data_IF_078843064660
#
_entry.id   IF_078843064660
#
_cell.length_a   1.000
_cell.length_b   1.000
_cell.length_c   1.000
_cell.angle_alpha   90.00
_cell.angle_beta   90.00
_cell.angle_gamma   90.00
#
_symmetry.space_group_name_H-M   'P 1'
#
loop_
_entity.id
_entity.type
_entity.pdbx_description
1 polymer ?
#
# COMPACT_ATOMS: atom_id res chain seq x y z
N UNK A 1 -12.25 14.84 13.49
CA UNK A 1 -12.18 13.58 14.41
C UNK A 1 -13.48 13.28 15.59
N UNK A 2 -13.98 14.03 16.10
CA UNK A 2 -14.81 14.44 17.48
C UNK A 2 -16.29 13.35 16.83
N UNK A 3 -16.54 13.60 15.71
CA UNK A 3 -18.22 13.22 15.67
C UNK A 3 -17.99 11.80 15.74
N UNK A 4 -16.68 10.83 14.97
CA UNK A 4 -16.57 9.70 15.26
C UNK A 4 -15.89 8.89 16.97
N UNK A 5 -15.61 10.19 17.61
CA UNK A 5 -15.38 9.70 18.88
C UNK A 5 -16.67 10.07 19.65
N UNK A 6 -17.53 10.97 19.34
CA UNK A 6 -18.73 11.43 20.30
C UNK A 6 -19.86 9.94 20.00
N UNK A 7 -19.43 9.01 18.75
CA UNK A 7 -20.37 7.91 18.38
C UNK A 7 -19.69 6.69 18.83
N UNK A 8 -18.62 6.49 19.68
CA UNK A 8 -17.85 5.54 20.38
C UNK A 8 -17.65 4.88 19.05
N UNK A 9 -17.30 5.05 17.64
CA UNK A 9 -17.00 4.30 16.96
C UNK A 9 -15.02 4.32 16.68
N UNK A 10 -14.78 4.93 17.75
CA UNK A 10 -13.06 4.90 17.81
C UNK A 10 -12.94 5.29 19.19
N UNK A 11 -11.50 5.15 19.54
CA UNK A 11 -11.19 6.13 21.04
C UNK A 11 -9.29 6.21 20.56
N UNK A 12 -9.19 7.60 21.29
CA UNK A 12 -7.91 7.64 21.40
C UNK A 12 -7.14 7.03 22.25
N UNK A 13 -5.80 5.82 22.69
CA UNK A 13 -5.42 5.67 23.32
C UNK A 13 -3.57 5.34 22.80
N UNK A 14 -2.75 6.27 23.46
CA UNK A 14 -1.35 6.82 23.53
C UNK A 14 -1.09 7.58 22.13
N UNK A 15 -2.14 8.38 21.76
CA UNK A 15 -2.14 9.25 20.83
C UNK A 15 -2.28 8.45 19.67
N UNK A 16 -2.59 7.17 20.06
CA UNK A 16 -2.93 6.59 18.62
C UNK A 16 -4.88 6.10 18.68
N UNK A 17 -4.95 6.11 17.31
CA UNK A 17 -6.97 5.88 17.05
C UNK A 17 -6.64 4.31 17.05
N UNK A 18 -7.72 4.24 17.79
CA UNK A 18 -8.35 2.74 17.89
C UNK A 18 -9.97 2.02 17.44
N UNK A 19 -9.78 1.22 17.01
CA UNK A 19 -11.62 0.85 16.50
C UNK A 19 -11.46 -0.48 17.33
N UNK A 20 -13.04 -0.35 17.90
CA UNK A 20 -13.16 -2.48 18.20
C UNK A 20 -13.17 -3.10 16.82
N UNK A 21 -13.00 -4.20 17.30
CA UNK A 21 -13.25 -5.26 16.06
C UNK A 21 -13.80 -5.28 15.48
N UNK A 22 -15.32 -5.35 16.02
CA UNK A 22 -16.77 -5.92 15.40
C UNK A 22 -16.96 -4.52 14.45
N UNK A 23 -16.30 -3.64 14.64
CA UNK A 23 -16.12 -1.82 14.04
C UNK A 23 -15.25 -2.05 12.85
N UNK A 24 -14.21 -2.30 12.74
CA UNK A 24 -13.03 -2.99 11.62
C UNK A 24 -14.02 -3.97 10.82
N UNK A 25 -14.87 -4.96 11.39
CA UNK A 25 -15.05 -5.91 10.84
C UNK A 25 -16.43 -5.51 9.91
N UNK A 26 -17.21 -4.79 10.66
CA UNK A 26 -18.29 -3.79 9.71
C UNK A 26 -18.00 -2.85 8.36
N UNK A 27 -16.83 -2.47 8.82
CA UNK A 27 -15.81 -1.62 8.08
C UNK A 27 -15.98 -2.16 6.22
N UNK A 28 -14.75 -3.83 6.94
CA UNK A 28 -14.34 -4.75 5.89
C UNK A 28 -15.69 -5.18 5.08
N UNK A 29 -16.41 -5.47 5.85
CA UNK A 29 -17.74 -5.88 5.20
C UNK A 29 -18.29 -4.35 4.14
N UNK A 30 -18.85 -4.00 4.19
CA UNK A 30 -18.83 -2.79 3.73
C UNK A 30 -18.23 -2.60 2.13
N UNK A 31 -16.67 -2.62 2.18
CA UNK A 31 -15.99 -2.81 1.34
C UNK A 31 -15.72 -4.01 0.31
N UNK A 32 -15.95 -5.28 1.17
CA UNK A 32 -16.29 -6.33 0.27
C UNK A 32 -17.47 -6.42 -0.11
N UNK A 33 -18.34 -5.84 0.06
CA UNK A 33 -19.62 -5.78 -0.75
C UNK A 33 -19.63 -4.74 -1.78
N UNK A 34 -18.48 -3.82 -1.53
CA UNK A 34 -18.42 -3.30 -3.58
C UNK A 34 -18.28 -3.98 -3.98
N UNK A 35 -17.76 -4.99 -4.16
CA UNK A 35 -17.68 -6.37 -5.17
C UNK A 35 -17.37 -7.67 -4.43
N UNK A 36 -18.35 -8.50 -4.27
CA UNK A 36 -18.19 -9.59 -3.49
C UNK A 36 -16.96 -10.75 -4.44
N UNK A 37 -17.24 -10.57 -5.61
CA UNK A 37 -16.61 -11.30 -6.43
C UNK A 37 -15.19 -11.14 -7.31
N UNK A 38 -14.54 -10.01 -7.34
CA UNK A 38 -14.01 -9.02 -7.81
C UNK A 38 -12.41 -8.04 -6.80
N UNK A 39 -11.78 -8.52 -5.88
CA UNK A 39 -11.33 -7.82 -5.42
C UNK A 39 -10.66 -6.86 -6.38
N UNK A 40 -10.83 -6.74 -7.47
CA UNK A 40 -9.61 -5.89 -8.03
C UNK A 40 -10.17 -4.56 -8.52
N UNK A 41 -12.07 -4.45 -7.63
CA UNK A 41 -13.05 -3.12 -8.10
C UNK A 41 -13.28 -3.02 -6.92
N UNK A 42 -12.27 -3.26 -5.69
CA UNK A 42 -12.57 -2.98 -4.23
C UNK A 42 -12.11 -1.46 -3.87
N UNK A 43 -12.25 -0.80 -3.30
CA UNK A 43 -11.61 0.10 -3.07
C UNK A 43 -10.24 0.34 -1.76
N UNK A 44 -10.54 -0.40 -1.26
CA UNK A 44 -9.24 -1.21 -0.22
C UNK A 44 -9.37 -2.50 0.05
N UNK A 45 -7.94 -2.92 0.24
CA UNK A 45 -7.56 -4.54 0.11
C UNK A 45 -6.96 -4.63 1.18
N UNK A 46 -6.55 -5.72 2.16
CA UNK A 46 -6.16 -6.21 3.30
C UNK A 46 -5.82 -7.59 3.57
N UNK A 47 -6.65 -8.33 3.08
CA UNK A 47 -6.86 -9.71 3.06
C UNK A 47 -5.40 -9.94 2.13
N UNK A 48 -4.40 -11.00 2.51
CA UNK A 48 -3.08 -11.12 2.05
C UNK A 48 -3.60 -12.17 0.37
N UNK A 49 -4.83 -13.04 0.53
CA UNK A 49 -4.96 -13.50 -0.67
C UNK A 49 -5.88 -13.15 -1.63
N UNK A 50 -6.12 -12.11 -1.43
CA UNK A 50 -7.48 -11.09 -2.20
C UNK A 50 -6.17 -9.93 -3.46
N UNK A 51 -5.64 -9.65 -2.09
CA UNK A 51 -4.09 -8.89 -2.94
C UNK A 51 -3.04 -10.02 -3.73
N UNK A 52 -2.93 -11.29 -3.37
CA UNK A 52 -2.31 -11.77 -4.34
C UNK A 52 -2.85 -12.09 -5.46
N UNK A 53 -3.87 -12.21 -5.44
CA UNK A 53 -4.56 -12.54 -6.60
C UNK A 53 -4.83 -10.94 -7.79
N UNK A 54 -4.59 -9.97 -7.05
CA UNK A 54 -5.14 -8.81 -7.68
C UNK A 54 -3.46 -8.62 -8.31
N UNK A 55 -2.56 -8.41 -7.41
CA UNK A 55 -1.66 -7.97 -7.81
C UNK A 55 -0.62 -9.14 -8.97
N UNK A 56 -0.95 -10.34 -8.73
CA UNK A 56 -0.10 -11.16 -9.37
C UNK A 56 -0.63 -11.55 -10.70
N UNK A 57 -2.30 -11.24 -11.14
CA UNK A 57 -2.63 -11.25 -12.91
C UNK A 57 -2.91 -9.88 -12.73
N UNK A 58 -1.91 -8.50 -12.45
CA UNK A 58 -2.41 -7.27 -12.77
C UNK A 58 -4.20 -6.48 -12.96
N UNK A 59 -4.86 -7.45 -12.13
CA UNK A 59 -6.26 -7.00 -12.16
C UNK A 59 -6.84 -5.29 -11.16
N UNK A 60 -5.81 -4.97 -11.13
CA UNK A 60 -5.93 -3.82 -10.05
C UNK A 60 -7.00 -3.16 -11.35
N UNK A 61 -7.96 -2.28 -10.38
CA UNK A 61 -8.34 -0.76 -11.32
C UNK A 61 -8.43 0.26 -10.68
N UNK A 62 -8.68 1.46 -11.38
CA UNK A 62 -9.17 2.74 -10.85
C UNK A 62 -10.14 2.42 -9.55
N UNK A 63 -10.51 1.43 -8.83
CA UNK A 63 -11.47 1.36 -8.20
C UNK A 63 -10.31 1.53 -6.81
N UNK A 64 -9.36 0.79 -7.07
CA UNK A 64 -8.61 0.51 -5.18
C UNK A 64 -7.87 1.93 -5.16
N UNK A 65 -8.05 2.58 -3.52
CA UNK A 65 -7.67 3.52 -3.17
C UNK A 65 -6.57 2.88 -2.25
N UNK A 66 -6.44 1.95 -2.00
CA UNK A 66 -5.21 1.56 -0.98
C UNK A 66 -5.18 0.27 -0.98
N UNK A 67 -4.06 -0.02 -0.20
CA UNK A 67 -3.16 -1.51 -0.10
C UNK A 67 -3.08 -1.72 0.73
N UNK A 68 -3.22 -2.47 2.16
CA UNK A 68 -2.60 -2.90 3.10
C UNK A 68 -2.07 -3.91 3.03
N UNK A 69 -0.63 -4.23 3.45
CA UNK A 69 -0.10 -5.74 3.06
C UNK A 69 0.83 -6.00 4.40
N UNK A 70 0.49 -6.97 4.78
CA UNK A 70 0.86 -8.17 5.66
C UNK A 70 2.13 -8.99 4.74
N UNK A 71 3.51 -8.62 5.11
CA UNK A 71 4.26 -9.30 3.87
C UNK A 71 4.39 -10.63 4.04
N UNK A 72 4.39 -10.70 6.12
CA UNK A 72 4.61 -12.38 6.31
C UNK A 72 3.53 -13.24 6.13
N UNK A 73 2.39 -12.61 5.21
CA UNK A 73 1.27 -13.51 5.59
C UNK A 73 1.23 -13.94 4.12
N UNK A 74 1.46 -13.01 3.34
CA UNK A 74 1.53 -13.24 2.08
C UNK A 74 2.57 -14.54 1.24
N UNK A 75 1.86 -15.05 0.00
CA UNK A 75 2.55 -15.86 -0.92
C UNK A 75 3.57 -15.62 -1.23
N UNK A 76 4.88 -15.71 -1.74
CA UNK A 76 6.16 -15.37 -2.57
C UNK A 76 5.16 -14.49 -3.50
N UNK A 77 5.33 -13.49 -3.84
CA UNK A 77 4.39 -12.67 -5.57
C UNK A 77 5.98 -11.88 -6.04
N UNK A 78 6.07 -12.13 -7.10
CA UNK A 78 7.01 -11.16 -7.87
C UNK A 78 5.98 -10.17 -8.62
N UNK A 79 6.54 -9.25 -8.07
CA UNK A 79 5.39 -7.71 -8.91
C UNK A 79 5.92 -7.37 -10.61
N UNK A 80 4.95 -7.42 -11.50
CA UNK A 80 5.10 -6.88 -12.94
C UNK A 80 5.59 -5.40 -12.50
N UNK A 81 6.02 -4.96 -13.78
CA UNK A 81 6.68 -3.22 -13.82
C UNK A 81 5.79 -2.45 -13.98
N UNK A 82 4.33 -2.54 -14.43
CA UNK A 82 3.43 -1.79 -14.16
C UNK A 82 2.61 -2.53 -13.62
N UNK A 83 2.80 -2.99 -12.32
CA UNK A 83 1.77 -3.60 -11.47
C UNK A 83 0.81 -3.12 -11.24
N UNK A 84 0.90 -1.12 -10.54
CA UNK A 84 0.34 -0.02 -10.41
C UNK A 84 -0.54 0.62 -11.46
N UNK A 85 -0.48 0.45 -12.63
CA UNK A 85 -0.37 1.05 -13.78
C UNK A 85 -1.57 1.45 -14.39
N UNK A 86 -2.79 0.53 -13.76
CA UNK A 86 -4.67 0.64 -13.69
C UNK A 86 -5.09 1.47 -12.62
N UNK A 87 -4.34 1.41 -11.48
CA UNK A 87 -4.55 1.95 -9.73
C UNK A 87 -4.46 3.59 -10.03
N UNK A 88 -5.10 4.13 -11.13
CA UNK A 88 -5.00 5.52 -11.13
C UNK A 88 -4.92 6.55 -9.84
N UNK A 89 -6.13 5.76 -8.96
CA UNK A 89 -6.38 6.36 -7.41
C UNK A 89 -6.03 5.86 -6.42
N UNK A 90 -4.43 5.02 -6.55
CA UNK A 90 -4.62 4.59 -5.30
C UNK A 90 -3.67 6.11 -4.48
N UNK A 91 -3.89 6.05 -3.39
CA UNK A 91 -3.72 6.84 -2.47
C UNK A 91 -2.62 6.57 -1.30
N UNK A 92 -2.64 5.33 -0.84
CA UNK A 92 -2.00 4.39 0.12
C UNK A 92 -1.30 2.71 -0.28
N UNK A 93 -0.06 2.99 -0.43
CA UNK A 93 0.57 1.67 -0.42
C UNK A 93 1.41 1.26 1.08
N UNK A 94 0.74 0.41 2.15
CA UNK A 94 1.56 0.18 3.11
C UNK A 94 2.08 -1.78 3.59
N UNK A 95 3.03 -2.05 2.71
CA UNK A 95 3.62 -3.04 2.53
C UNK A 95 4.48 -3.15 3.59
N UNK A 96 3.99 -3.70 5.08
CA UNK A 96 4.71 -3.93 6.44
C UNK A 96 5.09 -5.08 6.66
N UNK A 97 6.43 -5.56 7.50
CA UNK A 97 6.59 -6.70 8.22
C UNK A 97 6.54 -6.26 9.57
N UNK A 98 5.79 -7.14 10.78
CA UNK A 98 5.35 -6.79 11.90
C UNK A 98 6.08 -7.70 12.59
N UNK A 99 6.47 -8.91 11.85
CA UNK A 99 7.38 -10.34 12.76
C UNK A 99 8.99 -10.15 12.29
N UNK A 100 9.58 -8.96 11.98
CA UNK A 100 10.89 -9.01 12.09
C UNK A 100 11.59 -7.57 11.85
N UNK A 101 12.27 -6.75 12.89
CA UNK A 101 12.98 -5.96 12.37
C UNK A 101 14.23 -5.93 12.06
N UNK A 102 14.61 -7.71 11.44
CA UNK A 102 15.68 -8.07 11.17
C UNK A 102 15.91 -9.24 9.95
N UNK A 103 14.60 -9.48 9.17
CA UNK A 103 14.44 -10.02 8.06
C UNK A 103 14.46 -8.92 6.89
N UNK A 104 15.61 -9.52 6.18
CA UNK A 104 15.38 -8.52 4.89
C UNK A 104 14.64 -8.64 3.79
N UNK A 105 14.41 -10.95 3.97
CA UNK A 105 13.52 -11.20 3.08
C UNK A 105 11.95 -10.93 3.22
N UNK A 106 11.85 -9.78 2.21
CA UNK A 106 9.91 -9.48 1.69
C UNK A 106 9.49 -10.86 0.85
N UNK A 107 8.28 -11.73 1.01
CA UNK A 107 7.26 -12.59 0.21
C UNK A 107 7.39 -11.82 -1.03
N UNK A 108 7.33 -9.88 -0.82
CA UNK A 108 7.12 -9.22 -2.18
C UNK A 108 8.86 -8.90 -2.65
N UNK A 109 8.73 -9.25 -3.79
CA UNK A 109 9.66 -9.46 -4.73
C UNK A 109 9.47 -8.90 -6.31
N UNK A 110 10.60 -7.77 -7.00
CA UNK A 110 10.52 -6.94 -7.88
C UNK A 110 11.72 -8.03 -8.85
N UNK A 111 11.68 -8.50 -10.06
CA UNK A 111 12.23 -9.05 -10.38
C UNK A 111 13.10 -8.38 -11.59
N UNK A 112 12.60 -7.12 -11.75
CA UNK A 112 12.83 -5.96 -12.76
C UNK A 112 12.56 -4.83 -11.84
N UNK A 113 12.96 -3.22 -12.42
CA UNK A 113 12.96 -2.50 -11.79
C UNK A 113 11.33 -1.99 -12.29
N UNK A 114 10.86 -1.62 -11.23
CA UNK A 114 9.51 -0.95 -10.96
C UNK A 114 9.81 0.43 -11.61
N UNK A 115 8.73 0.33 -12.59
CA UNK A 115 8.96 1.61 -13.43
C UNK A 115 7.96 2.61 -12.84
N UNK A 116 6.82 2.03 -12.76
CA UNK A 116 5.42 2.98 -12.34
C UNK A 116 4.99 2.94 -10.73
N UNK A 117 4.87 4.05 -10.05
CA UNK A 117 4.25 4.20 -9.13
C UNK A 117 3.28 5.39 -8.94
N UNK A 118 1.87 5.53 -9.11
CA UNK A 118 0.59 6.42 -9.23
C UNK A 118 1.07 7.73 -8.56
N UNK A 119 0.86 8.48 -9.34
CA UNK A 119 1.37 10.21 -9.01
C UNK A 119 0.37 11.01 -7.63
N UNK A 120 -0.97 10.24 -7.49
CA UNK A 120 -1.39 10.28 -6.14
C UNK A 120 -1.35 9.82 -5.17
N UNK A 121 -0.21 8.98 -4.90
CA UNK A 121 0.15 8.32 -4.40
C UNK A 121 0.57 9.77 -2.49
N UNK A 122 -0.28 9.63 -1.53
CA UNK A 122 -0.46 10.20 -0.25
C UNK A 122 0.34 9.70 0.56
N UNK A 123 0.57 8.19 0.86
CA UNK A 123 1.32 7.84 1.71
C UNK A 123 1.83 6.15 1.43
N UNK A 124 3.44 6.20 1.64
CA UNK A 124 4.21 5.21 0.66
C UNK A 124 4.85 4.09 2.09
N UNK A 125 4.43 3.24 2.10
CA UNK A 125 5.29 2.75 3.33
C UNK A 125 5.31 1.14 2.17
N UNK A 126 7.06 0.71 2.78
CA UNK A 126 7.46 -0.55 2.03
C UNK A 126 8.52 -1.04 2.89
N UNK A 127 8.41 -2.22 3.74
CA UNK A 127 9.38 -2.28 4.71
C UNK A 127 10.31 -3.37 3.67
N UNK A 128 11.27 -3.37 3.53
CA UNK A 128 12.44 -4.24 2.82
C UNK A 128 12.00 -3.91 1.34
N UNK A 129 11.87 -2.90 0.92
CA UNK A 129 11.84 -2.39 -0.57
C UNK A 129 13.04 -2.86 -1.07
N UNK A 130 13.10 -3.42 -2.31
CA UNK A 130 14.40 -4.41 -3.02
C UNK A 130 15.13 -3.59 -4.10
N UNK A 131 14.64 -1.95 -4.12
CA UNK A 131 15.48 -1.46 -5.33
C UNK A 131 16.36 -0.33 -4.30
N UNK A 132 17.19 -0.04 -5.38
CA UNK A 132 18.28 1.12 -4.52
C UNK A 132 17.34 2.86 -4.64
N UNK A 133 16.53 3.09 -5.76
CA UNK A 133 16.17 4.18 -6.05
C UNK A 133 14.69 3.71 -6.14
N UNK A 134 13.60 4.72 -6.24
CA UNK A 134 12.25 4.95 -6.63
C UNK A 134 12.24 5.42 -7.78
N UNK A 135 10.87 4.69 -8.45
CA UNK A 135 10.80 4.72 -10.24
C UNK A 135 10.86 5.84 -10.66
N UNK A 136 11.92 6.40 -11.64
CA UNK A 136 12.64 7.85 -12.40
C UNK A 136 11.38 8.34 -12.90
N UNK A 137 9.93 7.85 -12.88
CA UNK A 137 9.02 8.64 -13.53
C UNK A 137 7.78 9.15 -12.40
N UNK A 138 8.04 8.60 -11.39
CA UNK A 138 7.07 8.83 -10.59
C UNK A 138 7.56 10.32 -9.55
N UNK A 139 5.93 11.07 -10.23
CA UNK A 139 6.29 12.59 -9.66
C UNK A 139 5.37 12.54 -8.11
N UNK A 140 6.40 12.89 -7.15
CA UNK A 140 5.97 12.76 -5.12
C UNK A 140 5.50 13.81 -4.62
N UNK A 141 4.44 14.76 -5.68
CA UNK A 141 4.08 16.42 -5.53
C UNK A 141 3.20 16.07 -4.58
N UNK A 142 2.30 14.92 -4.63
CA UNK A 142 0.84 14.78 -3.77
C UNK A 142 1.65 13.63 -2.56
N UNK A 143 2.97 13.30 -2.41
CA UNK A 143 3.20 12.78 -1.36
C UNK A 143 3.52 12.95 0.30
N UNK A 144 2.90 12.78 0.97
CA UNK A 144 3.04 13.41 2.63
C UNK A 144 3.72 12.20 3.38
N UNK A 145 4.07 11.29 2.94
CA UNK A 145 4.63 10.69 3.69
C UNK A 145 5.26 9.30 3.08
N UNK A 146 6.34 9.12 3.46
CA UNK A 146 6.96 7.89 2.95
C UNK A 146 8.13 7.69 4.24
N UNK A 147 7.81 6.38 4.26
CA UNK A 147 8.44 5.16 5.34
C UNK A 147 8.99 3.86 4.75
N UNK A 148 10.28 3.78 4.31
CA UNK A 148 10.53 2.17 4.04
C UNK A 148 12.00 1.04 5.18
N UNK A 149 11.89 1.20 5.94
CA UNK A 149 12.35 0.39 6.74
C UNK A 149 13.12 -0.48 6.15
N UNK A 150 14.48 -0.59 6.60
CA UNK A 150 15.45 -2.05 6.24
C UNK A 150 15.28 -2.24 4.30
N UNK A 151 14.83 -0.64 4.14
CA UNK A 151 15.43 -1.12 2.45
C UNK A 151 16.45 -0.79 1.95
N UNK A 152 16.49 -1.32 0.87
CA UNK A 152 17.87 -1.53 -0.01
C UNK A 152 17.97 0.38 -0.95
N UNK A 153 17.68 1.05 -0.22
CA UNK A 153 17.43 2.82 -0.80
C UNK A 153 18.79 2.91 -1.23
N UNK A 154 19.45 3.57 -1.69
CA UNK A 154 21.04 4.38 -1.83
C UNK A 154 20.79 5.91 -1.82
N UNK A 155 19.48 6.13 -2.49
CA UNK A 155 19.16 7.20 -3.22
C UNK A 155 17.29 7.16 -3.52
N UNK A 156 16.66 8.48 -3.15
CA UNK A 156 15.61 8.48 -3.53
C UNK A 156 15.38 8.43 -5.78
N UNK A 157 16.11 9.15 -5.85
CA UNK A 157 15.59 9.39 -7.24
C UNK A 157 17.14 9.07 -7.93
N UNK A 158 17.22 9.06 -9.43
CA UNK A 158 18.45 8.73 -9.93
C UNK A 158 18.22 9.99 -10.85
N UNK A 159 18.99 11.33 -10.31
CA UNK A 159 18.98 12.84 -10.66
C UNK A 159 18.01 13.76 -10.06
N UNK A 160 18.24 14.82 -10.92
CA UNK A 160 17.71 16.27 -9.47
C UNK A 160 16.11 16.06 -10.64
N UNK A 161 15.01 15.58 -9.64
CA UNK A 161 13.76 16.01 -9.99
C UNK A 161 13.33 17.39 -10.28
N UNK A 162 13.14 17.99 -11.48
CA UNK A 162 12.27 18.71 -11.77
C UNK A 162 11.45 19.16 -11.15
N UNK A 163 11.26 19.60 -10.11
CA UNK A 163 10.06 20.15 -9.53
C UNK A 163 9.33 21.41 -10.38
N UNK A 164 8.35 21.36 -10.92
CA UNK A 164 7.85 22.83 -11.88
C UNK A 164 7.00 23.61 -10.93
N UNK A 165 7.43 24.29 -10.51
CA UNK A 165 6.33 25.40 -9.28
C UNK A 165 5.27 26.04 -10.48
#
# INVERSE_FOLDING_TARGET
>A
MDILKERCLISILEGRIVMHDLIQEMGHEIVHQECVNDPGKRSRLWKPDDIYEVLRKNKGTDAIQCIFLDTCKIKKIELHVETFKKMHNLRIIQFYNPSSPSRINSNVILPTFLKILPDDLKFLRWDSFPQRSLPLEFCPENLVKLDMPHSRLEQLWEGDQLFAF
#
